data_IF_785178015517
#
_entry.id   IF_785178015517
#
_cell.length_a   1.000
_cell.length_b   1.000
_cell.length_c   1.000
_cell.angle_alpha   90.00
_cell.angle_beta   90.00
_cell.angle_gamma   90.00
#
_symmetry.space_group_name_H-M   'P 1'
#
loop_
_entity.id
_entity.type
_entity.pdbx_description
1 polymer ?
#
# COMPACT_ATOMS: atom_id res chain seq x y z
N UNK A 1 -62.43 10.59 20.77
CA UNK A 1 -62.67 11.16 22.00
C UNK A 1 -63.16 9.97 22.47
N UNK A 2 -63.15 10.03 23.91
CA UNK A 2 -63.51 8.47 25.01
C UNK A 2 -62.74 7.44 24.86
N UNK A 3 -62.11 6.90 25.58
CA UNK A 3 -62.21 6.97 27.28
C UNK A 3 -63.66 5.75 27.71
N UNK A 4 -63.24 5.05 28.55
CA UNK A 4 -62.18 4.73 29.60
C UNK A 4 -62.06 3.10 30.13
N UNK A 5 -60.63 2.36 30.50
CA UNK A 5 -60.73 1.16 31.26
C UNK A 5 -58.75 1.48 31.78
N UNK A 6 -58.55 0.44 32.47
CA UNK A 6 -58.52 0.83 34.12
C UNK A 6 -57.18 0.67 35.06
N UNK A 7 -57.36 1.22 36.43
CA UNK A 7 -56.26 0.97 36.85
C UNK A 7 -55.89 -0.93 37.35
N UNK A 8 -54.67 -0.92 37.87
CA UNK A 8 -54.12 -1.49 39.15
C UNK A 8 -52.54 -1.73 38.66
N UNK A 9 -51.96 -1.33 40.36
CA UNK A 9 -50.93 -2.12 40.92
C UNK A 9 -50.06 -2.69 40.29
N UNK A 10 -48.35 -2.01 40.31
CA UNK A 10 -47.93 -1.08 40.87
C UNK A 10 -47.02 -2.38 42.36
N UNK A 11 -45.70 -2.62 41.56
CA UNK A 11 -44.55 -2.76 42.77
C UNK A 11 -43.12 -2.65 42.39
N UNK A 12 -42.80 -1.57 43.00
CA UNK A 12 -40.84 -1.25 43.03
C UNK A 12 -40.09 -2.19 43.86
N UNK A 13 -39.39 -2.78 43.35
CA UNK A 13 -38.27 -3.29 44.92
C UNK A 13 -36.53 -2.36 44.33
N UNK A 14 -36.39 -2.04 45.03
CA UNK A 14 -34.96 -0.82 44.87
C UNK A 14 -33.59 -1.72 45.07
N UNK A 15 -32.35 -1.16 44.70
CA UNK A 15 -31.52 -2.01 44.73
C UNK A 15 -31.01 -1.36 46.35
N UNK A 16 -29.84 -2.10 47.23
CA UNK A 16 -28.87 -1.57 48.59
C UNK A 16 -27.77 -1.51 48.04
N UNK A 17 -27.21 -0.02 48.20
CA UNK A 17 -25.75 0.17 47.76
C UNK A 17 -25.00 -0.07 49.42
N UNK A 18 -23.94 -0.31 48.90
CA UNK A 18 -22.68 -0.65 50.54
C UNK A 18 -21.60 -0.25 49.62
N UNK A 19 -20.91 0.77 50.48
CA UNK A 19 -19.40 0.85 50.50
C UNK A 19 -19.46 1.60 52.02
N UNK A 20 -18.22 1.74 52.45
CA UNK A 20 -16.48 1.79 52.31
C UNK A 20 -15.78 0.92 53.01
N UNK A 21 -14.64 0.18 52.23
CA UNK A 21 -13.98 0.51 53.78
C UNK A 21 -12.63 0.50 53.19
N UNK A 22 -11.79 0.88 53.91
CA UNK A 22 -10.24 1.66 53.93
C UNK A 22 -9.16 1.34 53.77
N UNK A 23 -7.61 1.84 53.35
CA UNK A 23 -6.34 1.52 53.57
C UNK A 23 -5.89 0.33 53.07
N UNK A 24 -4.50 0.00 52.33
CA UNK A 24 -3.50 0.96 52.50
C UNK A 24 -2.13 0.92 51.17
N UNK A 25 -1.43 1.61 51.32
CA UNK A 25 -0.67 1.93 50.71
C UNK A 25 0.26 1.72 50.93
N UNK A 26 2.01 0.69 50.60
CA UNK A 26 2.95 1.54 51.07
C UNK A 26 3.84 1.66 49.73
N UNK A 27 4.26 2.84 49.19
CA UNK A 27 5.74 3.27 49.70
C UNK A 27 6.83 2.91 49.03
N UNK A 28 7.55 3.95 48.28
CA UNK A 28 8.88 4.10 47.60
C UNK A 28 9.48 4.57 48.81
N UNK A 29 11.11 4.11 48.46
CA UNK A 29 11.96 5.09 49.28
C UNK A 29 13.16 5.34 47.93
N UNK A 30 13.60 6.22 48.24
CA UNK A 30 14.72 7.00 47.46
C UNK A 30 16.65 7.20 47.34
N UNK A 31 16.69 8.39 46.79
CA UNK A 31 18.49 8.05 46.05
C UNK A 31 19.48 8.10 46.84
N UNK A 32 20.53 7.52 46.42
CA UNK A 32 21.80 8.18 46.90
C UNK A 32 22.29 7.96 45.48
N UNK A 33 23.28 8.86 45.04
CA UNK A 33 24.22 9.54 45.72
C UNK A 33 26.07 9.36 45.13
N UNK A 34 26.26 9.24 44.38
CA UNK A 34 27.89 9.87 44.14
C UNK A 34 29.13 8.47 44.83
N UNK A 35 30.29 8.58 43.36
CA UNK A 35 31.37 9.00 43.77
C UNK A 35 32.43 9.29 42.57
N UNK A 36 33.15 10.11 42.27
CA UNK A 36 34.22 9.92 41.30
C UNK A 36 35.56 9.50 41.52
N UNK A 37 36.58 9.02 41.08
CA UNK A 37 37.85 9.92 40.87
C UNK A 37 37.86 9.95 38.75
N UNK A 38 38.89 10.76 38.91
CA UNK A 38 39.84 11.52 38.87
C UNK A 38 41.27 10.90 38.79
N UNK A 39 42.52 10.38 38.96
CA UNK A 39 42.88 10.91 37.20
C UNK A 39 44.12 10.19 36.48
N UNK A 40 44.36 10.52 35.34
CA UNK A 40 45.64 11.56 34.82
C UNK A 40 45.64 11.17 33.57
N UNK A 41 45.77 11.94 32.49
CA UNK A 41 47.04 13.02 32.01
C UNK A 41 48.61 12.83 32.09
N UNK A 42 48.85 12.51 30.70
CA UNK A 42 49.58 12.80 30.07
C UNK A 42 49.77 12.71 28.37
N UNK A 43 49.94 13.35 27.56
CA UNK A 43 50.55 14.59 27.00
C UNK A 43 50.69 14.62 25.31
N UNK A 44 50.27 15.93 25.06
CA UNK A 44 50.97 16.01 23.33
C UNK A 44 52.35 16.62 23.97
N UNK A 45 53.07 16.95 22.85
CA UNK A 45 52.53 18.25 21.65
C UNK A 45 53.14 18.24 20.06
N UNK A 46 52.47 18.76 19.27
CA UNK A 46 53.54 19.23 18.15
C UNK A 46 54.06 19.27 17.21
N UNK A 47 54.15 19.56 16.07
CA UNK A 47 53.59 19.93 15.43
C UNK A 47 54.00 20.30 13.96
N UNK A 48 53.11 20.90 12.44
CA UNK A 48 53.34 21.29 11.24
C UNK A 48 54.69 22.12 11.18
N UNK A 49 54.95 22.76 9.72
CA UNK A 49 54.35 22.17 8.31
C UNK A 49 55.14 22.30 7.28
N UNK A 50 54.72 22.27 5.92
CA UNK A 50 54.96 23.11 4.68
C UNK A 50 55.62 21.96 3.62
N UNK A 51 54.45 22.59 2.82
CA UNK A 51 55.12 22.43 1.55
C UNK A 51 55.91 24.43 1.06
N UNK A 52 56.21 24.36 -0.58
CA UNK A 52 55.79 23.99 -1.60
C UNK A 52 56.63 24.32 -2.88
N UNK A 53 56.06 24.08 -4.11
CA UNK A 53 56.42 25.04 -5.63
C UNK A 53 57.38 23.97 -6.63
N UNK A 54 56.98 24.15 -7.47
CA UNK A 54 58.00 24.47 -8.82
C UNK A 54 58.56 23.26 -9.92
N UNK A 55 57.97 23.52 -10.77
CA UNK A 55 58.54 22.72 -11.93
C UNK A 55 59.28 23.87 -13.63
N UNK A 56 60.12 23.18 -14.30
CA UNK A 56 59.56 23.78 -15.59
C UNK A 56 60.16 22.84 -16.84
N UNK A 57 59.54 23.13 -17.82
CA UNK A 57 59.37 23.12 -19.67
C UNK A 57 60.60 22.23 -19.91
N UNK A 58 60.66 21.51 -21.50
CA UNK A 58 59.50 22.18 -22.95
C UNK A 58 59.54 20.61 -23.70
N UNK A 59 58.98 20.19 -25.03
CA UNK A 59 59.25 21.57 -25.76
C UNK A 59 58.10 20.59 -27.35
N UNK A 60 57.32 21.23 -28.28
CA UNK A 60 57.20 21.62 -29.35
C UNK A 60 57.58 20.68 -30.45
N UNK A 61 56.95 20.55 -31.70
CA UNK A 61 55.72 20.83 -32.40
C UNK A 61 55.22 20.11 -33.66
N UNK A 62 54.41 20.60 -34.45
CA UNK A 62 53.82 21.80 -34.76
C UNK A 62 52.16 21.82 -35.04
N UNK A 63 51.72 22.65 -35.29
CA UNK A 63 50.07 22.82 -35.65
C UNK A 63 49.95 22.94 -36.94
N UNK A 64 48.00 22.46 -37.21
CA UNK A 64 47.39 23.06 -38.41
C UNK A 64 46.09 23.51 -37.72
N UNK A 65 45.57 24.28 -38.88
CA UNK A 65 44.57 25.10 -38.16
C UNK A 65 43.05 24.85 -38.28
N UNK A 66 42.07 25.23 -37.48
CA UNK A 66 40.82 25.24 -37.07
C UNK A 66 40.18 26.36 -38.02
N UNK A 67 38.99 25.79 -38.79
CA UNK A 67 38.06 27.33 -39.12
C UNK A 67 37.34 27.54 -38.36
N UNK A 68 37.06 29.11 -37.24
CA UNK A 68 36.07 29.37 -36.70
C UNK A 68 34.35 29.51 -37.67
N UNK A 69 34.27 28.82 -36.58
CA UNK A 69 32.26 28.51 -37.06
C UNK A 69 31.41 29.02 -36.13
N UNK A 70 30.29 30.27 -36.20
CA UNK A 70 29.47 30.88 -35.32
C UNK A 70 28.63 29.81 -34.41
N UNK A 71 27.94 30.48 -33.52
CA UNK A 71 27.61 29.97 -32.78
C UNK A 71 25.95 29.70 -33.46
N UNK A 72 25.30 27.93 -33.25
CA UNK A 72 24.18 28.04 -33.85
C UNK A 72 22.88 28.07 -32.80
N UNK A 73 22.11 29.04 -33.82
CA UNK A 73 20.84 29.26 -32.05
C UNK A 73 20.05 28.45 -32.25
N UNK A 74 19.46 27.81 -31.55
CA UNK A 74 18.38 26.16 -31.42
C UNK A 74 17.01 26.96 -32.13
N UNK A 75 16.59 26.65 -32.95
CA UNK A 75 14.90 27.16 -33.11
C UNK A 75 14.16 26.96 -32.38
N UNK A 76 12.66 27.02 -32.23
CA UNK A 76 11.68 26.95 -31.67
C UNK A 76 11.49 25.37 -32.03
N UNK A 77 11.15 24.40 -30.64
CA UNK A 77 10.83 22.93 -30.72
C UNK A 77 9.55 22.42 -31.37
N UNK A 78 9.58 22.33 -32.67
CA UNK A 78 7.95 21.65 -32.61
C UNK A 78 7.42 20.95 -31.98
N UNK A 79 6.33 20.30 -31.39
CA UNK A 79 5.83 19.05 -31.18
C UNK A 79 5.99 17.68 -31.97
N UNK A 80 6.41 17.06 -31.65
CA UNK A 80 6.62 15.43 -31.71
C UNK A 80 4.97 14.86 -32.00
N UNK A 81 4.40 14.65 -33.67
CA UNK A 81 3.24 14.53 -33.08
C UNK A 81 2.84 12.53 -34.14
N UNK A 82 3.70 11.90 -33.50
CA UNK A 82 3.93 10.64 -34.05
C UNK A 82 4.11 9.77 -32.44
N UNK A 83 2.48 9.45 -32.25
CA UNK A 83 2.97 8.82 -31.15
C UNK A 83 3.30 7.36 -30.90
N UNK A 84 4.16 7.30 -29.72
CA UNK A 84 5.36 6.12 -29.45
C UNK A 84 5.01 4.83 -29.58
N UNK A 85 5.13 4.39 -30.10
CA UNK A 85 4.75 2.45 -30.48
C UNK A 85 5.63 2.00 -28.92
N UNK A 86 4.71 1.17 -27.80
CA UNK A 86 5.68 0.94 -26.70
C UNK A 86 5.85 -0.51 -26.82
N UNK A 87 7.17 -1.25 -26.78
CA UNK A 87 7.65 -2.47 -26.83
C UNK A 87 7.74 -2.97 -25.18
N UNK A 88 7.05 -2.41 -24.30
CA UNK A 88 7.24 -2.79 -22.82
C UNK A 88 6.43 -4.03 -23.00
N UNK A 89 5.49 -4.60 -23.83
CA UNK A 89 4.67 -5.59 -23.53
C UNK A 89 5.76 -6.90 -24.15
N UNK A 90 6.93 -8.08 -23.71
CA UNK A 90 7.30 -8.98 -23.75
C UNK A 90 6.35 -10.30 -24.90
N UNK A 91 5.98 -10.16 -26.26
CA UNK A 91 5.28 -11.43 -26.78
C UNK A 91 5.98 -12.39 -26.87
N UNK A 92 5.58 -13.23 -25.82
CA UNK A 92 6.53 -14.95 -25.96
C UNK A 92 5.36 -15.63 -25.24
N UNK A 93 3.82 -15.49 -25.63
CA UNK A 93 3.57 -16.51 -25.96
C UNK A 93 2.44 -16.22 -27.10
N UNK A 94 2.20 -16.97 -28.07
CA UNK A 94 0.99 -16.99 -29.26
C UNK A 94 0.05 -16.31 -29.12
N UNK A 95 -0.86 -15.48 -27.66
CA UNK A 95 -2.30 -15.41 -27.24
C UNK A 95 -1.90 -14.36 -27.02
N UNK A 96 -1.05 -12.92 -27.04
CA UNK A 96 -1.82 -11.75 -26.64
C UNK A 96 -1.51 -10.70 -27.80
N UNK A 97 -2.54 -9.73 -27.61
CA UNK A 97 -3.14 -8.81 -28.98
C UNK A 97 -2.19 -7.43 -28.87
N UNK A 98 -1.78 -7.47 -29.49
CA UNK A 98 -1.07 -5.55 -29.65
C UNK A 98 -2.13 -4.69 -28.96
N UNK A 99 -1.72 -3.89 -27.72
CA UNK A 99 -2.95 -2.84 -27.24
C UNK A 99 -3.66 -2.03 -27.79
N UNK A 100 -4.70 -2.56 -27.99
CA UNK A 100 -6.10 -1.39 -29.06
C UNK A 100 -6.12 -0.31 -28.42
N UNK A 101 -6.22 1.13 -29.33
CA UNK A 101 -6.29 2.61 -28.42
C UNK A 101 -6.87 2.45 -27.46
N UNK A 102 -8.30 1.93 -27.25
CA UNK A 102 -9.13 2.05 -26.88
C UNK A 102 -8.91 1.49 -25.06
N UNK A 103 -8.00 0.69 -24.91
CA UNK A 103 -7.17 0.30 -24.02
C UNK A 103 -6.64 1.31 -23.54
N UNK A 104 -6.33 2.60 -23.74
CA UNK A 104 -5.56 3.74 -23.24
C UNK A 104 -6.71 4.44 -23.25
N UNK A 105 -7.86 4.81 -24.01
CA UNK A 105 -8.86 5.60 -23.59
C UNK A 105 -9.34 6.18 -21.89
N UNK A 106 -9.13 6.55 -21.28
CA UNK A 106 -9.18 6.81 -20.01
C UNK A 106 -10.43 7.25 -19.75
N UNK A 107 -11.28 6.79 -18.89
CA UNK A 107 -12.44 7.69 -18.17
C UNK A 107 -12.14 8.92 -17.60
N UNK A 108 -12.42 9.75 -17.86
CA UNK A 108 -12.54 11.71 -16.97
C UNK A 108 -13.95 11.98 -15.86
N UNK A 109 -13.69 12.30 -15.24
CA UNK A 109 -14.15 12.50 -14.10
C UNK A 109 -13.97 13.04 -12.76
N UNK A 110 -14.64 14.47 -12.29
CA UNK A 110 -14.38 15.29 -11.41
C UNK A 110 -12.62 15.75 -11.16
N UNK A 111 -12.19 15.94 -12.57
CA UNK A 111 -10.68 16.32 -12.84
C UNK A 111 -9.52 15.12 -12.74
N UNK A 112 -10.48 14.01 -12.25
CA UNK A 112 -9.17 12.33 -12.61
C UNK A 112 -9.16 11.89 -13.28
N UNK A 113 -8.70 10.64 -13.81
CA UNK A 113 -8.56 9.82 -15.17
C UNK A 113 -8.88 8.31 -13.69
N UNK A 114 -9.80 7.46 -14.88
CA UNK A 114 -9.96 6.36 -14.20
C UNK A 114 -9.57 5.00 -15.09
N UNK A 115 -9.74 3.71 -15.65
CA UNK A 115 -9.63 2.47 -16.03
C UNK A 115 -10.81 2.66 -16.80
N UNK A 116 -10.75 1.86 -18.04
CA UNK A 116 -12.18 1.79 -18.68
C UNK A 116 -12.48 0.42 -18.56
N UNK A 117 -11.16 -1.02 -18.57
CA UNK A 117 -11.73 -2.40 -19.11
C UNK A 117 -13.11 -2.84 -18.26
N UNK A 118 -12.91 -2.31 -17.01
CA UNK A 118 -14.42 -2.79 -16.05
C UNK A 118 -14.41 -1.83 -15.51
N UNK A 119 -15.11 -0.92 -16.63
CA UNK A 119 -16.19 0.84 -16.35
C UNK A 119 -17.20 1.15 -14.86
N UNK A 120 -16.46 1.90 -14.43
CA UNK A 120 -17.26 2.11 -13.24
C UNK A 120 -17.18 1.07 -11.86
N UNK A 121 -16.67 -0.40 -11.87
CA UNK A 121 -16.53 -0.87 -10.59
C UNK A 121 -15.15 -0.33 -9.64
N UNK A 122 -13.69 0.13 -10.35
CA UNK A 122 -12.67 0.40 -9.68
C UNK A 122 -13.27 1.60 -9.37
N UNK A 123 -13.17 2.11 -8.35
CA UNK A 123 -13.00 3.75 -7.51
C UNK A 123 -11.95 4.35 -7.26
N UNK A 124 -10.53 3.65 -7.92
CA UNK A 124 -9.17 4.65 -7.52
C UNK A 124 -9.23 5.09 -9.00
N UNK A 125 -8.46 6.26 -9.16
CA UNK A 125 -7.77 6.92 -10.80
C UNK A 125 -6.61 5.92 -11.06
N UNK A 126 -6.72 6.82 -11.94
CA UNK A 126 -5.54 6.02 -12.40
C UNK A 126 -3.73 7.10 -12.96
N UNK A 127 -3.94 8.50 -12.70
CA UNK A 127 -3.44 9.63 -12.95
C UNK A 127 -1.83 9.77 -12.29
N UNK A 128 -1.15 10.53 -12.59
CA UNK A 128 -0.08 10.84 -12.00
C UNK A 128 0.24 10.92 -10.50
N UNK A 129 -0.80 11.58 -9.74
CA UNK A 129 -1.19 12.33 -8.66
C UNK A 129 -1.79 10.92 -7.97
N UNK A 130 -1.72 9.85 -8.56
CA UNK A 130 -2.37 8.51 -7.49
C UNK A 130 -1.18 7.61 -7.89
N UNK A 131 -0.34 7.87 -8.64
CA UNK A 131 0.73 6.64 -9.40
C UNK A 131 2.05 7.46 -8.52
N UNK A 132 1.97 8.39 -7.85
CA UNK A 132 3.03 9.05 -6.71
C UNK A 132 2.29 8.70 -5.49
N UNK A 133 1.26 8.19 -5.28
CA UNK A 133 0.54 8.11 -4.24
C UNK A 133 0.68 6.96 -3.80
N UNK A 134 0.78 5.69 -4.65
CA UNK A 134 0.93 4.22 -4.96
C UNK A 134 2.46 4.21 -4.40
N UNK A 135 3.70 4.80 -5.44
CA UNK A 135 5.06 4.77 -5.24
C UNK A 135 5.29 4.93 -3.24
N UNK A 136 4.30 5.75 -2.80
CA UNK A 136 4.67 6.39 -1.42
C UNK A 136 4.10 5.61 -0.61
N UNK A 137 3.05 4.64 -0.81
CA UNK A 137 2.28 3.67 -0.29
C UNK A 137 3.13 2.11 -0.54
N UNK A 138 4.27 1.89 -1.80
CA UNK A 138 4.95 1.08 -1.96
C UNK A 138 5.99 1.05 -1.03
N UNK A 139 6.79 2.45 -0.73
CA UNK A 139 7.94 2.65 0.75
C UNK A 139 6.96 2.57 2.12
N UNK A 140 5.80 2.80 2.60
CA UNK A 140 5.01 3.22 3.34
C UNK A 140 5.00 1.48 3.87
N UNK A 141 5.20 0.19 3.11
CA UNK A 141 4.79 -1.19 3.15
C UNK A 141 6.58 -1.76 3.02
N UNK A 142 7.58 -1.12 2.46
CA UNK A 142 8.83 -1.28 2.32
C UNK A 142 9.47 -1.04 3.97
N UNK A 143 8.94 0.54 4.33
CA UNK A 143 9.30 0.74 5.92
C UNK A 143 8.86 -0.13 6.98
N UNK A 144 7.65 -0.47 6.62
CA UNK A 144 6.70 -1.29 7.72
C UNK A 144 7.63 -3.10 7.87
N UNK A 145 7.82 -3.54 6.85
CA UNK A 145 8.22 -4.87 6.79
C UNK A 145 9.69 -5.01 6.81
N UNK A 146 10.93 -4.11 7.36
CA UNK A 146 11.99 -3.88 7.46
C UNK A 146 13.14 -4.39 5.88
N UNK A 147 12.31 -3.67 5.12
CA UNK A 147 13.10 -3.38 3.60
C UNK A 147 12.57 -5.09 3.25
N UNK A 148 11.61 -5.68 3.53
CA UNK A 148 11.39 -7.40 3.12
C UNK A 148 10.22 -6.98 1.90
N UNK A 149 10.69 -7.66 0.54
CA UNK A 149 9.16 -7.82 -0.04
C UNK A 149 8.32 -8.76 -0.01
N UNK A 150 8.38 -9.64 1.46
CA UNK A 150 7.46 -10.31 2.10
C UNK A 150 7.44 -10.94 3.42
N UNK A 151 6.37 -11.29 4.24
CA UNK A 151 6.59 -12.03 4.99
C UNK A 151 6.95 -13.65 5.23
N UNK A 152 6.45 -14.36 4.12
CA UNK A 152 6.68 -15.63 3.69
C UNK A 152 8.26 -16.11 3.71
N UNK A 153 8.36 -17.03 3.15
CA UNK A 153 9.37 -17.64 2.76
C UNK A 153 10.17 -17.30 1.39
N UNK A 154 9.36 -16.72 0.39
CA UNK A 154 9.95 -16.24 -0.68
C UNK A 154 10.24 -14.60 -0.82
N UNK A 155 10.22 -14.70 0.65
CA UNK A 155 11.68 -13.46 0.41
C UNK A 155 12.70 -13.85 0.01
N UNK A 156 13.28 -15.24 0.21
CA UNK A 156 14.67 -15.60 -0.03
C UNK A 156 14.47 -16.08 -1.10
N UNK A 157 13.73 -15.96 -2.31
CA UNK A 157 13.58 -16.05 -3.86
C UNK A 157 12.42 -16.62 -4.21
N UNK A 158 11.88 -16.67 -5.16
CA UNK A 158 10.43 -16.95 -5.98
C UNK A 158 11.32 -17.32 -7.62
N UNK A 159 10.44 -18.60 -8.24
CA UNK A 159 10.85 -18.73 -9.34
C UNK A 159 9.63 -18.13 -10.31
N UNK A 160 8.54 -18.22 -10.11
CA UNK A 160 7.78 -17.74 -10.95
C UNK A 160 6.32 -17.30 -10.01
N UNK A 161 6.12 -15.26 -10.27
CA UNK A 161 5.69 -14.50 -9.20
C UNK A 161 4.49 -14.13 -10.14
N UNK A 162 3.73 -13.82 -9.14
CA UNK A 162 2.66 -12.90 -10.04
C UNK A 162 2.43 -11.78 -8.30
N UNK A 163 2.02 -10.65 -8.96
CA UNK A 163 1.63 -9.19 -8.62
C UNK A 163 0.54 -8.85 -8.59
N UNK A 164 -0.39 -8.94 -8.16
CA UNK A 164 -2.01 -9.31 -8.19
C UNK A 164 -2.43 -7.57 -8.01
N UNK A 165 -2.61 -6.51 -9.21
CA UNK A 165 -2.67 -5.60 -9.01
C UNK A 165 -1.61 -4.55 -8.34
N UNK A 166 -0.41 -4.82 -9.62
CA UNK A 166 0.52 -4.16 -9.43
C UNK A 166 0.87 -2.45 -9.40
N UNK A 167 -0.56 -1.91 -9.86
CA UNK A 167 -0.07 -0.72 -9.77
C UNK A 167 1.06 0.23 -10.95
N UNK A 168 1.77 0.73 -10.13
CA UNK A 168 2.75 1.06 -10.84
C UNK A 168 3.76 0.13 -11.41
N UNK A 169 4.04 -0.76 -11.12
CA UNK A 169 5.12 -1.57 -11.19
C UNK A 169 5.95 -2.33 -9.94
N UNK A 170 6.19 -1.08 -9.01
CA UNK A 170 7.49 -0.92 -8.42
C UNK A 170 7.81 -1.97 -7.83
N UNK A 171 6.52 -2.90 -6.88
CA UNK A 171 7.17 -4.07 -5.88
C UNK A 171 7.78 -4.74 -6.97
N UNK A 172 7.41 -5.24 -8.47
CA UNK A 172 7.63 -6.01 -9.66
C UNK A 172 8.79 -6.25 -10.04
N UNK A 173 9.03 -5.08 -9.91
CA UNK A 173 10.43 -4.83 -10.56
C UNK A 173 11.60 -4.49 -9.56
N UNK A 174 11.27 -4.13 -8.42
CA UNK A 174 12.29 -4.18 -7.46
C UNK A 174 12.58 -5.59 -6.71
N UNK A 175 11.24 -6.51 -6.91
CA UNK A 175 11.46 -8.17 -7.16
C UNK A 175 12.27 -8.63 -7.97
N UNK A 176 12.17 -8.56 -9.25
CA UNK A 176 13.08 -8.42 -10.68
C UNK A 176 14.25 -8.52 -10.59
N UNK A 177 14.41 -7.30 -9.84
CA UNK A 177 16.30 -7.05 -9.94
C UNK A 177 16.68 -7.54 -8.94
N UNK A 178 16.13 -7.90 -7.66
CA UNK A 178 16.67 -8.79 -6.63
C UNK A 178 17.07 -10.11 -6.86
N UNK A 179 16.20 -10.53 -7.96
CA UNK A 179 15.97 -12.07 -8.12
C UNK A 179 15.63 -12.33 -9.73
N UNK A 180 17.20 -12.48 -10.19
CA UNK A 180 17.22 -12.16 -11.95
C UNK A 180 16.91 -13.76 -12.49
N UNK A 181 16.89 -14.34 -11.39
CA UNK A 181 16.09 -16.12 -11.89
C UNK A 181 14.90 -16.08 -11.64
N UNK A 182 14.04 -14.95 -11.09
CA UNK A 182 12.85 -15.15 -11.36
C UNK A 182 12.00 -14.73 -12.19
N UNK A 183 10.95 -15.56 -12.52
CA UNK A 183 9.92 -14.91 -13.64
C UNK A 183 9.16 -14.13 -13.07
N UNK A 184 9.06 -12.70 -13.24
CA UNK A 184 7.74 -12.01 -12.70
C UNK A 184 7.05 -11.41 -13.56
N UNK A 185 5.49 -11.54 -13.04
CA UNK A 185 4.56 -11.18 -13.90
C UNK A 185 3.40 -10.46 -12.65
N UNK A 186 4.01 -8.60 -13.51
CA UNK A 186 2.35 -8.00 -12.75
C UNK A 186 1.77 -7.68 -13.39
N UNK A 187 0.32 -7.89 -12.87
CA UNK A 187 -1.25 -7.65 -13.39
C UNK A 187 -1.93 -6.81 -12.94
N UNK A 188 -2.75 -5.64 -13.95
CA UNK A 188 -3.10 -4.56 -13.47
C UNK A 188 -4.38 -4.25 -14.20
N UNK A 189 -5.24 -3.56 -14.03
CA UNK A 189 -6.63 -3.20 -15.10
C UNK A 189 -5.83 -2.53 -15.80
N UNK A 190 -4.57 -1.06 -15.46
CA UNK A 190 -4.53 0.15 -15.73
C UNK A 190 -3.09 -0.21 -16.62
N UNK A 191 -3.12 0.52 -17.88
CA UNK A 191 -0.84 0.49 -18.19
C UNK A 191 -0.36 1.62 -17.63
N UNK A 192 -0.50 1.83 -16.57
CA UNK A 192 0.12 3.00 -15.90
C UNK A 192 1.98 2.18 -15.56
N UNK A 193 2.37 1.38 -15.95
CA UNK A 193 3.89 0.83 -15.81
C UNK A 193 4.98 1.10 -16.41
N UNK A 194 5.88 1.34 -16.22
CA UNK A 194 7.00 1.94 -17.26
C UNK A 194 7.13 0.80 -18.38
N UNK A 195 8.00 1.66 -19.51
CA UNK A 195 8.25 0.65 -20.88
C UNK A 195 9.68 0.13 -20.72
N UNK A 196 10.64 0.34 -19.91
CA UNK A 196 11.80 0.10 -19.52
C UNK A 196 11.85 -0.86 -18.61
N UNK A 197 11.49 -2.36 -18.35
CA UNK A 197 11.37 -3.44 -17.14
C UNK A 197 12.79 -4.23 -17.52
N UNK A 198 13.21 -4.92 -16.41
CA UNK A 198 14.39 -5.95 -15.85
C UNK A 198 13.35 -6.83 -17.08
N UNK A 199 14.19 -7.52 -17.78
CA UNK A 199 14.42 -8.95 -18.45
C UNK A 199 13.69 -10.14 -18.52
N UNK A 200 13.53 -9.86 -16.92
CA UNK A 200 12.99 -11.30 -16.68
C UNK A 200 11.32 -10.99 -15.46
N UNK A 201 10.78 -9.30 -16.12
CA UNK A 201 9.45 -8.71 -15.38
C UNK A 201 8.73 -8.36 -16.94
N UNK A 202 7.37 -9.13 -16.65
CA UNK A 202 6.81 -8.63 -17.75
C UNK A 202 5.25 -8.00 -16.62
N UNK A 203 4.38 -6.98 -17.68
CA UNK A 203 3.34 -6.50 -16.99
C UNK A 203 1.87 -6.75 -18.23
N UNK A 204 1.24 -7.26 -17.62
CA UNK A 204 -0.11 -7.87 -18.52
C UNK A 204 -1.18 -6.63 -18.54
N UNK A 205 -2.33 -6.75 -19.07
CA UNK A 205 -3.22 -5.58 -18.21
C UNK A 205 -4.37 -6.87 -18.37
N UNK A 206 -5.07 -7.08 -17.35
CA UNK A 206 -6.39 -8.09 -17.59
C UNK A 206 -7.11 -7.85 -15.99
N UNK A 207 -8.39 -8.07 -16.04
CA UNK A 207 -9.09 -8.08 -14.57
C UNK A 207 -9.01 -9.38 -14.39
N UNK A 208 -8.56 -9.77 -13.13
CA UNK A 208 -8.14 -10.68 -12.08
C UNK A 208 -9.53 -10.84 -11.66
N UNK A 209 -10.60 -10.41 -11.44
CA UNK A 209 -11.83 -10.83 -10.72
C UNK A 209 -12.19 -12.12 -11.97
N UNK A 210 -12.03 -12.00 -13.31
CA UNK A 210 -12.55 -13.43 -14.04
C UNK A 210 -11.32 -14.44 -14.32
N UNK A 211 -11.46 -15.18 -14.91
CA UNK A 211 -11.23 -16.84 -15.01
C UNK A 211 -9.72 -16.68 -15.26
N UNK A 212 -8.76 -16.80 -15.03
CA UNK A 212 -7.10 -16.46 -15.02
C UNK A 212 -6.88 -17.74 -16.45
N UNK A 213 -5.90 -17.50 -16.63
CA UNK A 213 -5.62 -17.86 -18.14
C UNK A 213 -4.18 -18.55 -18.83
N UNK A 214 -3.37 -18.10 -16.97
CA UNK A 214 -2.16 -19.07 -16.91
C UNK A 214 -2.09 -19.96 -16.88
N UNK A 215 -1.60 -21.20 -18.01
CA UNK A 215 -1.66 -22.58 -17.70
C UNK A 215 0.13 -22.86 -17.21
N UNK A 216 0.80 -22.58 -16.61
CA UNK A 216 1.99 -22.00 -15.97
C UNK A 216 1.37 -22.05 -14.04
N UNK A 217 1.77 -22.57 -12.97
CA UNK A 217 1.56 -22.15 -11.90
C UNK A 217 2.32 -21.54 -11.43
N UNK A 218 1.95 -20.41 -10.40
CA UNK A 218 2.63 -19.72 -9.65
C UNK A 218 3.35 -20.28 -8.58
N UNK A 219 4.84 -19.99 -8.23
CA UNK A 219 5.40 -20.63 -6.89
C UNK A 219 5.21 -19.34 -5.70
N UNK A 220 4.61 -18.09 -5.70
CA UNK A 220 4.53 -17.01 -5.03
C UNK A 220 3.29 -16.36 -5.90
N UNK A 221 2.30 -15.60 -5.05
CA UNK A 221 1.43 -14.55 -5.69
C UNK A 221 1.27 -13.99 -4.61
N UNK A 222 1.70 -12.47 -4.58
CA UNK A 222 1.33 -11.08 -3.80
C UNK A 222 -0.19 -10.76 -4.46
N UNK A 223 -0.58 -10.18 -2.91
CA UNK A 223 -1.79 -8.94 -3.40
C UNK A 223 -1.24 -7.98 -2.52
N UNK A 224 -1.19 -6.92 -3.03
CA UNK A 224 -0.47 -5.60 -1.87
C UNK A 224 -1.81 -4.44 -2.13
N UNK A 225 -2.57 -3.61 -0.59
CA UNK A 225 -3.46 -2.94 -1.75
C UNK A 225 -4.65 -3.63 -2.13
N UNK A 226 -5.33 -4.29 -1.99
CA UNK A 226 -6.15 -4.99 -3.33
C UNK A 226 -7.79 -4.62 -2.53
N UNK A 227 -7.68 -4.39 -0.89
CA UNK A 227 -9.11 -3.92 -0.87
C UNK A 227 -10.13 -2.86 -1.54
N UNK A 228 -10.87 -3.48 -1.67
CA UNK A 228 -12.01 -3.06 -2.40
C UNK A 228 -11.56 -3.58 -4.33
N UNK A 229 -10.73 -3.67 -4.42
CA UNK A 229 -10.43 -4.45 -5.98
C UNK A 229 -11.06 -5.94 -6.47
N UNK A 230 -11.71 -6.54 -5.22
CA UNK A 230 -12.48 -7.86 -5.05
C UNK A 230 -13.98 -7.74 -5.12
N UNK A 231 -15.11 -8.08 -5.41
CA UNK A 231 -16.36 -8.50 -5.03
C UNK A 231 -16.39 -9.56 -4.59
N UNK A 232 -15.86 -10.64 -4.72
CA UNK A 232 -15.80 -11.59 -3.89
C UNK A 232 -14.45 -12.34 -3.58
N UNK A 233 -13.38 -11.90 -1.98
CA UNK A 233 -12.66 -11.74 -1.81
C UNK A 233 -12.34 -13.46 -1.07
N UNK A 234 -13.52 -14.61 -1.25
CA UNK A 234 -13.34 -15.63 -0.99
C UNK A 234 -13.27 -16.78 -2.54
N UNK A 235 -13.79 -16.16 -3.64
CA UNK A 235 -13.36 -16.55 -5.20
C UNK A 235 -11.78 -16.21 -5.41
N UNK A 236 -11.37 -15.14 -5.17
CA UNK A 236 -10.49 -14.53 -5.32
C UNK A 236 -8.87 -15.23 -4.23
N UNK A 237 -9.34 -15.80 -3.64
CA UNK A 237 -8.10 -16.62 -2.94
C UNK A 237 -8.54 -18.11 -3.14
N UNK A 238 -9.69 -18.64 -3.40
CA UNK A 238 -9.65 -19.75 -4.03
C UNK A 238 -8.89 -19.85 -5.59
N UNK A 239 -9.30 -18.75 -6.31
CA UNK A 239 -8.74 -18.85 -7.42
C UNK A 239 -7.25 -18.58 -7.53
N UNK A 240 -6.44 -17.93 -6.58
CA UNK A 240 -4.93 -17.70 -6.52
C UNK A 240 -4.74 -19.14 -5.96
N UNK A 241 -5.25 -19.96 -4.98
CA UNK A 241 -4.88 -21.15 -4.41
C UNK A 241 -4.76 -21.96 -5.75
N UNK A 242 -5.82 -22.34 -6.61
CA UNK A 242 -5.22 -23.11 -7.43
C UNK A 242 -4.71 -22.70 -8.59
N UNK A 243 -4.52 -21.44 -9.06
CA UNK A 243 -3.12 -20.99 -10.01
C UNK A 243 -1.65 -21.67 -9.22
N UNK A 244 -1.57 -21.36 -7.72
CA UNK A 244 -0.19 -22.12 -7.19
C UNK A 244 0.12 -23.31 -7.30
N UNK A 245 1.33 -23.57 -7.53
CA UNK A 245 2.29 -24.82 -7.80
C UNK A 245 1.83 -25.89 -6.03
N UNK A 246 2.09 -26.74 -5.99
CA UNK A 246 2.18 -27.58 -4.88
C UNK A 246 3.72 -27.05 -3.79
N UNK A 247 3.14 -26.79 -2.39
CA UNK A 247 4.11 -25.84 -1.49
C UNK A 247 4.18 -24.58 -2.03
N UNK A 248 3.82 -23.97 -3.31
CA UNK A 248 3.96 -22.13 -3.59
C UNK A 248 2.65 -21.43 -2.43
N UNK A 249 3.51 -20.51 -2.44
CA UNK A 249 2.56 -19.50 -1.36
C UNK A 249 1.65 -18.09 -2.26
N UNK A 250 0.82 -17.64 -1.10
CA UNK A 250 0.05 -16.72 -1.46
C UNK A 250 0.08 -15.77 -0.25
N UNK A 251 0.52 -14.43 -0.11
CA UNK A 251 0.75 -13.68 0.99
C UNK A 251 -0.35 -11.95 -0.13
N UNK A 252 -1.09 -11.71 1.35
CA UNK A 252 -1.70 -10.93 1.36
C UNK A 252 -1.28 -9.13 2.26
N UNK A 253 -1.13 -8.17 1.59
CA UNK A 253 -0.36 -6.92 2.51
C UNK A 253 -1.41 -5.75 2.21
N UNK A 254 -2.08 -5.62 3.45
CA UNK A 254 -3.13 -4.93 3.29
C UNK A 254 -4.10 -4.33 4.69
N UNK A 255 -4.74 -2.73 4.60
CA UNK A 255 -4.93 -2.10 5.78
C UNK A 255 -6.48 -1.90 5.94
N UNK A 256 -6.64 -1.62 6.68
CA UNK A 256 -8.81 -2.00 6.88
C UNK A 256 -9.08 -0.95 7.44
N UNK A 257 -10.27 -0.39 7.05
CA UNK A 257 -11.11 1.08 7.03
C UNK A 257 -12.51 0.26 8.14
N UNK A 258 -12.54 1.54 8.89
CA UNK A 258 -12.52 2.60 9.21
C UNK A 258 -10.89 2.64 10.10
N UNK A 259 -10.50 4.18 9.79
CA UNK A 259 -9.70 4.39 11.04
C UNK A 259 -9.94 4.19 11.92
N UNK A 260 -8.90 3.59 13.34
CA UNK A 260 -9.46 3.74 14.46
C UNK A 260 -8.41 4.35 15.53
N UNK A 261 -8.83 4.75 16.87
CA UNK A 261 -7.97 5.39 17.98
C UNK A 261 -8.45 4.60 19.40
N UNK A 262 -7.06 4.56 19.67
CA UNK A 262 -7.26 3.64 21.19
C UNK A 262 -7.01 4.48 22.18
N UNK A 263 -7.37 5.74 22.39
CA UNK A 263 -7.48 6.68 23.16
C UNK A 263 -8.60 7.97 23.82
N UNK A 264 -9.55 7.46 22.30
CA UNK A 264 -10.68 8.56 22.20
C UNK A 264 -10.25 10.28 22.10
N UNK A 265 -9.01 10.38 21.01
CA UNK A 265 -8.85 11.63 20.64
C UNK A 265 -8.93 11.61 19.00
N UNK A 266 -9.74 10.63 18.57
CA UNK A 266 -10.29 11.06 17.36
C UNK A 266 -12.04 10.76 17.82
N UNK A 267 -12.82 11.75 17.59
CA UNK A 267 -14.16 11.68 18.20
C UNK A 267 -15.14 11.83 16.76
N UNK A 268 -16.23 11.36 16.84
CA UNK A 268 -17.09 11.02 15.56
C UNK A 268 -17.60 12.28 14.73
N UNK A 269 -17.41 13.21 15.53
CA UNK A 269 -17.48 14.83 14.90
C UNK A 269 -16.80 14.79 13.95
N UNK A 270 -15.31 14.56 13.89
CA UNK A 270 -14.52 15.02 13.25
C UNK A 270 -14.14 14.34 11.52
N UNK A 271 -14.02 14.95 11.17
CA UNK A 271 -14.09 14.86 9.42
C UNK A 271 -13.05 13.80 9.16
N UNK A 272 -12.03 13.05 9.83
CA UNK A 272 -11.49 11.95 9.45
C UNK A 272 -11.97 10.71 10.08
N UNK A 273 -12.90 10.73 10.43
CA UNK A 273 -13.99 9.99 10.85
C UNK A 273 -15.06 9.48 10.17
N UNK A 274 -15.51 10.39 9.84
CA UNK A 274 -16.28 10.84 8.63
C UNK A 274 -16.49 10.20 7.49
N UNK A 275 -15.28 11.20 7.01
CA UNK A 275 -14.36 10.23 5.62
C UNK A 275 -14.02 9.16 6.01
N UNK A 276 -13.42 8.42 6.77
CA UNK A 276 -12.81 6.75 6.91
C UNK A 276 -14.61 5.84 7.42
N UNK A 277 -15.15 6.19 7.77
CA UNK A 277 -16.55 5.68 7.60
C UNK A 277 -17.19 5.56 6.34
N UNK A 278 -17.26 6.93 6.07
CA UNK A 278 -18.21 7.01 4.84
C UNK A 278 -17.48 6.24 3.51
N UNK A 279 -16.07 6.53 3.75
CA UNK A 279 -15.37 5.53 2.74
C UNK A 279 -15.75 3.86 2.59
N UNK A 280 -15.17 3.22 3.94
CA UNK A 280 -16.46 1.62 4.10
C UNK A 280 -17.66 1.81 3.29
N UNK A 281 -18.72 2.15 4.32
CA UNK A 281 -20.29 2.37 3.98
C UNK A 281 -19.87 2.16 2.30
N UNK A 282 -19.56 3.30 1.36
CA UNK A 282 -19.75 3.54 0.24
C UNK A 282 -19.21 2.02 -0.29
N UNK A 283 -18.58 1.67 0.00
CA UNK A 283 -17.50 0.05 -0.81
C UNK A 283 -18.45 -0.70 -0.03
N UNK A 284 -19.15 -0.46 1.04
CA UNK A 284 -19.73 -1.91 0.85
C UNK A 284 -21.24 -1.81 0.62
N UNK A 285 -21.71 -0.50 -0.15
CA UNK A 285 -22.97 -0.33 -1.01
C UNK A 285 -22.59 -1.06 -2.03
N UNK A 286 -21.54 -0.83 -2.67
CA UNK A 286 -20.91 -1.75 -4.32
C UNK A 286 -20.74 -2.79 -4.05
N UNK A 287 -20.33 -3.56 -3.50
CA UNK A 287 -20.39 -5.06 -2.83
C UNK A 287 -18.53 -5.08 -2.77
N UNK A 288 -17.81 -4.04 -2.92
CA UNK A 288 -16.49 -4.01 -2.68
C UNK A 288 -15.64 -3.24 -1.18
N UNK A 289 -16.21 -4.54 -0.33
CA UNK A 289 -15.96 -4.19 1.15
C UNK A 289 -14.27 -3.86 1.15
N UNK A 290 -13.72 -2.94 2.07
CA UNK A 290 -12.69 -2.77 2.73
C UNK A 290 -12.55 -2.59 4.20
N UNK A 291 -13.20 -3.53 4.51
CA UNK A 291 -13.17 -3.45 6.12
C UNK A 291 -13.83 -4.86 7.09
N UNK A 292 -12.84 -6.15 5.82
CA UNK A 292 -12.98 -7.59 6.33
C UNK A 292 -11.13 -8.25 6.09
N UNK A 293 -10.43 -7.38 5.68
CA UNK A 293 -8.81 -7.80 5.93
C UNK A 293 -8.46 -8.92 6.89
N UNK A 294 -8.89 -8.44 7.95
CA UNK A 294 -8.99 -9.09 9.47
C UNK A 294 -8.97 -10.46 9.22
N UNK A 295 -10.36 -11.13 8.42
CA UNK A 295 -10.69 -12.26 8.35
C UNK A 295 -9.88 -13.23 7.24
N UNK A 296 -9.23 -12.54 6.37
CA UNK A 296 -8.61 -13.60 4.69
C UNK A 296 -8.04 -14.67 5.19
N UNK A 297 -7.30 -14.22 6.66
CA UNK A 297 -6.66 -15.50 7.46
C UNK A 297 -7.24 -16.92 7.43
N UNK A 298 -9.04 -16.51 7.44
CA UNK A 298 -9.93 -17.52 7.74
C UNK A 298 -9.79 -18.43 5.84
N UNK A 299 -10.60 -17.46 5.23
CA UNK A 299 -10.85 -17.50 3.86
C UNK A 299 -9.36 -18.67 3.73
N UNK A 300 -8.49 -18.09 3.31
CA UNK A 300 -7.39 -19.01 3.07
C UNK A 300 -7.42 -20.19 3.76
N UNK A 301 -8.01 -20.77 5.33
CA UNK A 301 -7.51 -21.98 5.63
C UNK A 301 -9.08 -22.85 4.83
N UNK A 302 -10.01 -21.93 4.51
CA UNK A 302 -11.65 -22.39 4.29
C UNK A 302 -10.88 -22.96 2.15
N UNK A 303 -10.39 -22.34 1.25
CA UNK A 303 -9.84 -22.36 0.63
C UNK A 303 -8.68 -23.61 0.39
N UNK A 304 -8.25 -24.17 1.63
CA UNK A 304 -7.30 -25.47 2.00
C UNK A 304 -5.51 -25.04 2.01
N UNK A 305 -5.16 -23.24 2.35
CA UNK A 305 -3.88 -23.15 2.52
C UNK A 305 -3.49 -23.77 4.09
N UNK A 306 -2.21 -24.58 3.90
CA UNK A 306 -1.50 -24.79 5.18
C UNK A 306 -0.74 -23.23 5.51
N UNK A 307 -0.10 -24.05 6.99
CA UNK A 307 0.53 -22.98 7.50
C UNK A 307 0.45 -21.47 7.93
N UNK A 308 -0.93 -21.31 7.43
CA UNK A 308 -1.54 -19.79 7.25
C UNK A 308 -1.17 -19.13 8.57
N UNK A 309 -0.61 -17.49 8.52
CA UNK A 309 -0.24 -16.69 9.13
C UNK A 309 -0.69 -15.61 8.98
N UNK A 310 -1.50 -14.69 10.43
CA UNK A 310 -1.60 -13.80 10.30
C UNK A 310 -0.79 -12.54 10.91
N UNK A 311 -0.10 -11.12 10.85
CA UNK A 311 0.81 -10.34 11.15
C UNK A 311 -0.05 -9.16 11.39
N UNK A 312 -0.46 -8.74 12.51
CA UNK A 312 -1.11 -7.65 12.88
C UNK A 312 -0.18 -6.32 12.68
N UNK A 313 -0.66 -5.37 12.18
CA UNK A 313 0.32 -3.51 12.14
C UNK A 313 -0.58 -2.83 12.19
N UNK A 314 -0.32 -1.62 12.43
CA UNK A 314 -0.92 -0.41 12.73
C UNK A 314 -0.28 0.83 11.68
N UNK A 315 -0.65 1.67 10.67
CA UNK A 315 -0.41 2.63 9.82
C UNK A 315 -1.19 3.83 10.90
N UNK A 316 0.00 4.42 11.14
CA UNK A 316 -0.66 5.89 12.35
C UNK A 316 -0.93 7.24 10.93
N UNK A 317 -1.91 7.88 11.15
CA UNK A 317 -2.67 8.89 10.14
C UNK A 317 -1.53 9.62 9.89
N UNK A 318 -0.33 9.70 11.19
CA UNK A 318 0.21 11.35 10.93
C UNK A 318 1.74 10.40 12.17
N UNK A 319 2.61 11.62 11.95
CA UNK A 319 4.06 11.42 13.04
C UNK A 319 3.66 11.03 14.54
N UNK A 320 2.71 11.36 14.85
CA UNK A 320 2.31 11.35 16.57
C UNK A 320 2.54 10.53 17.26
N UNK A 321 3.29 8.91 16.96
CA UNK A 321 3.56 7.85 17.88
C UNK A 321 5.05 8.32 18.18
N UNK A 322 5.43 7.83 19.78
CA UNK A 322 6.58 8.09 20.26
C UNK A 322 7.50 7.08 20.03
N UNK A 323 7.23 5.96 19.60
CA UNK A 323 8.05 4.61 18.89
C UNK A 323 8.90 5.24 17.97
N UNK A 324 9.78 4.91 17.52
CA UNK A 324 10.60 5.56 16.39
C UNK A 324 10.14 5.01 14.74
N UNK A 325 9.82 3.78 14.61
CA UNK A 325 9.22 3.07 13.41
C UNK A 325 8.17 3.51 12.86
N UNK A 326 6.99 3.49 14.03
CA UNK A 326 5.64 4.13 13.84
C UNK A 326 5.42 5.30 13.41
N UNK A 327 6.06 6.22 14.41
CA UNK A 327 6.41 7.74 14.00
C UNK A 327 7.01 7.85 12.35
N UNK A 328 8.09 6.89 11.76
CA UNK A 328 8.33 6.96 10.25
C UNK A 328 7.53 6.37 9.47
N UNK A 329 7.00 5.49 9.76
CA UNK A 329 5.57 4.97 8.77
C UNK A 329 4.55 6.29 9.28
N UNK A 330 3.93 6.85 9.73
CA UNK A 330 3.03 7.29 10.26
C UNK A 330 3.69 9.07 9.32
N UNK A 331 4.94 9.61 9.36
CA UNK A 331 4.97 10.47 8.44
C UNK A 331 4.71 9.83 6.81
N UNK A 332 4.93 8.82 6.77
CA UNK A 332 5.33 8.33 5.06
C UNK A 332 3.64 8.15 4.81
N UNK A 333 2.97 7.83 5.42
CA UNK A 333 1.56 7.55 5.96
C UNK A 333 0.52 8.45 5.29
N UNK A 334 1.19 9.81 6.28
CA UNK A 334 0.70 10.83 6.13
C UNK A 334 1.40 11.60 4.38
N UNK A 335 1.93 11.30 4.34
CA UNK A 335 2.94 11.69 3.26
C UNK A 335 2.07 11.71 1.97
N UNK A 336 1.53 10.37 1.85
CA UNK A 336 0.32 9.93 0.67
C UNK A 336 -0.89 9.63 1.09
N UNK A 337 -1.31 10.41 2.16
CA UNK A 337 -2.90 11.05 2.22
C UNK A 337 -3.38 12.39 1.90
N UNK A 338 -2.26 13.24 2.47
CA UNK A 338 -2.51 14.26 1.94
C UNK A 338 -2.64 14.65 0.44
N UNK A 339 -2.07 14.14 -0.21
CA UNK A 339 -2.47 14.71 -1.65
C UNK A 339 -3.60 13.86 -2.10
N UNK A 340 -3.71 12.47 -1.54
CA UNK A 340 -4.91 10.80 -1.82
C UNK A 340 -6.01 11.07 -1.72
N UNK A 341 -6.30 12.34 -0.55
CA UNK A 341 -7.56 12.30 -0.01
C UNK A 341 -8.54 12.22 -1.24
N UNK A 342 -8.28 13.28 -2.14
CA UNK A 342 -9.09 13.48 -3.51
C UNK A 342 -9.56 12.18 -3.62
N UNK A 343 -8.53 11.50 -4.47
CA UNK A 343 -8.64 10.58 -5.55
C UNK A 343 -9.54 9.43 -4.51
N UNK A 344 -8.90 9.06 -3.25
CA UNK A 344 -9.67 7.63 -2.44
C UNK A 344 -11.23 8.27 -2.23
N UNK A 345 -11.60 9.49 -2.46
CA UNK A 345 -13.36 9.68 -1.84
C UNK A 345 -13.99 10.20 -3.34
N UNK A 346 -12.92 10.89 -4.22
CA UNK A 346 -14.35 11.55 -5.44
C UNK A 346 -14.88 10.66 -5.97
N UNK A 347 -14.64 9.39 -6.71
CA UNK A 347 -15.42 8.60 -7.25
C UNK A 347 -16.42 7.74 -6.38
N UNK A 348 -15.87 7.15 -5.04
CA UNK A 348 -16.71 6.66 -3.93
C UNK A 348 -18.19 7.54 -3.64
N UNK A 349 -17.63 8.64 -3.35
CA UNK A 349 -19.02 9.41 -2.99
C UNK A 349 -19.58 9.80 -3.93
N UNK A 350 -19.19 10.61 -4.93
CA UNK A 350 -20.05 10.94 -5.48
C UNK A 350 -20.70 9.94 -7.06
N UNK A 351 -20.57 8.45 -7.13
CA UNK A 351 -21.13 7.50 -7.82
C UNK A 351 -21.93 6.88 -6.73
N UNK A 352 -21.09 6.54 -5.80
CA UNK A 352 -22.02 5.98 -4.36
C UNK A 352 -23.13 6.42 -3.77
N UNK A 353 -22.58 7.82 -2.38
CA UNK A 353 -23.25 8.80 -1.82
C UNK A 353 -24.08 9.57 -2.16
N UNK A 354 -24.06 9.42 -3.60
CA UNK A 354 -25.04 10.64 -3.94
C UNK A 354 -24.12 11.95 -3.93
N UNK A 355 -23.00 12.55 -2.91
CA UNK A 355 -22.66 13.72 -2.66
C UNK A 355 -22.44 14.70 -4.28
N UNK A 356 -21.91 16.22 -3.68
CA UNK A 356 -21.87 17.34 -4.77
C UNK A 356 -20.23 17.02 -4.58
N UNK A 357 -19.58 16.94 -6.12
CA UNK A 357 -18.33 16.98 -5.94
C UNK A 357 -17.12 18.45 -4.78
N UNK A 358 -18.53 19.44 -4.72
CA UNK A 358 -18.07 20.78 -3.64
C UNK A 358 -18.17 19.79 -2.50
N UNK A 359 -18.92 19.31 -1.76
CA UNK A 359 -19.58 18.91 -0.66
C UNK A 359 -18.26 17.68 -0.33
N UNK A 360 -17.71 16.89 -1.21
CA UNK A 360 -16.15 15.77 -1.24
C UNK A 360 -15.31 16.55 -0.96
N UNK A 361 -14.97 17.31 -1.70
CA UNK A 361 -13.50 18.40 -1.78
C UNK A 361 -13.93 19.39 0.08
N UNK A 362 -14.82 19.46 0.31
CA UNK A 362 -15.10 20.01 1.60
C UNK A 362 -14.73 19.55 2.81
N UNK A 363 -15.56 17.96 2.80
CA UNK A 363 -15.35 17.07 3.34
C UNK A 363 -13.18 16.50 3.61
N UNK A 364 -12.91 16.80 2.13
CA UNK A 364 -11.49 16.53 1.90
C UNK A 364 -10.22 17.36 2.83
N UNK A 365 -10.96 18.72 2.18
CA UNK A 365 -10.16 20.03 3.26
C UNK A 365 -10.16 19.84 4.44
N UNK A 366 -11.47 19.39 5.54
CA UNK A 366 -11.65 18.97 6.83
C UNK A 366 -10.53 17.73 7.38
N UNK A 367 -10.88 16.89 6.94
CA UNK A 367 -10.39 15.52 7.14
C UNK A 367 -8.24 15.81 7.08
N UNK A 368 -8.27 16.86 5.46
CA UNK A 368 -6.61 17.04 5.52
C UNK A 368 -6.31 17.96 6.75
N UNK A 369 -7.36 19.01 7.52
CA UNK A 369 -6.60 19.49 9.06
C UNK A 369 -6.50 18.61 9.76
N UNK A 370 -7.63 17.43 10.11
CA UNK A 370 -7.36 16.95 11.27
C UNK A 370 -6.38 15.52 11.02
N UNK A 371 -5.66 15.04 10.07
CA UNK A 371 -4.73 14.50 9.58
C UNK A 371 -3.56 15.23 10.62
N UNK A 372 -3.66 16.47 10.25
CA UNK A 372 -2.09 17.42 10.27
C UNK A 372 -2.32 18.05 12.24
N UNK A 373 -3.22 17.61 12.59
CA UNK A 373 -3.31 17.96 14.15
C UNK A 373 -2.56 16.65 14.74
N UNK A 374 -1.49 16.47 15.48
CA UNK A 374 -0.68 15.34 15.92
C UNK A 374 -1.41 15.24 17.40
N UNK A 375 -2.24 15.62 17.80
CA UNK A 375 -3.36 14.79 19.06
C UNK A 375 -3.80 14.31 18.44
N UNK A 376 -4.68 13.84 17.41
CA UNK A 376 -5.15 12.63 16.62
C UNK A 376 -4.82 11.60 16.40
N UNK A 377 -4.97 11.03 17.63
CA UNK A 377 -3.99 9.56 17.32
C UNK A 377 -4.51 8.33 16.77
N UNK A 378 -5.44 8.62 15.45
CA UNK A 378 -5.88 7.78 14.83
C UNK A 378 -4.50 6.83 13.99
N UNK A 379 -5.19 5.79 13.27
CA UNK A 379 -4.58 4.70 12.81
C UNK A 379 -5.59 3.67 12.16
N UNK A 380 -4.91 3.29 10.90
CA UNK A 380 -5.56 2.39 10.11
C UNK A 380 -5.10 0.53 10.97
N UNK A 381 -5.68 -0.27 11.01
CA UNK A 381 -5.23 -1.74 11.43
C UNK A 381 -4.88 -2.37 9.72
N UNK A 382 -3.83 -3.13 9.84
CA UNK A 382 -2.96 -3.35 9.10
C UNK A 382 -2.48 -4.88 9.21
N UNK A 383 -2.62 -5.75 8.08
CA UNK A 383 -2.43 -7.24 8.14
C UNK A 383 -1.27 -7.62 6.99
N UNK A 384 -0.51 -8.83 7.33
CA UNK A 384 0.19 -9.59 6.43
C UNK A 384 -0.13 -10.81 6.96
N UNK A 385 -0.63 -11.66 6.01
CA UNK A 385 -1.59 -12.92 5.96
C UNK A 385 -1.19 -13.72 4.88
N UNK A 386 -0.44 -14.43 5.32
CA UNK A 386 0.27 -15.90 4.14
C UNK A 386 -0.63 -17.17 4.35
N UNK A 387 -0.21 -17.94 3.49
CA UNK A 387 -0.37 -19.27 3.32
C UNK A 387 0.59 -20.26 2.92
N UNK A 388 0.63 -21.34 2.37
CA UNK A 388 1.21 -22.64 1.65
C UNK A 388 -0.07 -23.44 1.26
N UNK A 389 0.02 -23.61 -0.46
CA UNK A 389 -0.62 -24.73 -1.01
C UNK A 389 0.03 -26.25 -0.18
N UNK A 390 -0.99 -27.29 0.02
CA UNK A 390 0.01 -27.85 0.43
C UNK A 390 1.03 -29.43 -0.54
N UNK A 391 1.91 -29.77 0.06
CA UNK A 391 2.64 -30.25 -1.00
C UNK A 391 2.48 -31.61 -1.73
N UNK A 392 1.48 -31.42 -1.31
CA UNK A 392 0.58 -33.22 -1.66
C UNK A 392 -0.74 -32.55 -2.00
N UNK A 393 -0.92 -33.05 -3.43
CA UNK A 393 -2.21 -32.42 -4.02
C UNK A 393 -3.31 -33.83 -3.10
N UNK A 394 -4.00 -33.70 -2.51
CA UNK A 394 -4.88 -34.68 -2.03
C UNK A 394 -5.27 -35.38 -3.06
N UNK A 395 -5.22 -36.93 -3.29
CA UNK A 395 -5.72 -37.67 -4.02
C UNK A 395 -7.44 -38.24 -3.67
N UNK A 396 -8.07 -37.24 -4.09
CA UNK A 396 -9.63 -37.67 -3.99
C UNK A 396 -9.77 -37.63 -5.65
N UNK A 397 -9.44 -38.16 -5.50
CA UNK A 397 -9.28 -39.44 -6.88
C UNK A 397 -10.74 -40.16 -6.72
N UNK A 398 -11.94 -40.30 -6.95
CA UNK A 398 -12.98 -41.13 -7.89
C UNK A 398 -13.38 -42.13 -7.03
N UNK A 399 -13.83 -41.92 -5.95
CA UNK A 399 -14.70 -42.83 -4.75
C UNK A 399 -16.31 -42.43 -4.95
N UNK A 400 -16.63 -42.28 -5.77
CA UNK A 400 -18.09 -42.66 -6.36
C UNK A 400 -18.46 -43.27 -7.52
N UNK A 401 -19.19 -44.26 -7.50
CA UNK A 401 -19.53 -45.18 -8.70
C UNK A 401 -19.91 -45.42 -9.70
#
# INVERSE_FOLDING_TARGET
MTGQQQESEASASAAPTAAPTTAASPTAPPPTSTTVPTASTTAAPTADPSTPIAAPVAAQSPVESEPELEPDVPGPIEPDADGVSIDGYSTTDDSQASLRPTILDYRRENGRTYHRLSDGKYILPNDDLEQERLDIVNHVWMVTLDNRFCMCPKNEGAKRVLDLGTGTGIWALDYADAFPDAEVIGVDLSPIQPGYVPPNCVFEIDDVEKEWTWTKHFDFILARNMIGCFSDWEAAIEQAYNHLEPGGWMEIQDSEWPAVCDDGSMTEDMAIYKYTTMGAEACEEIGRTISKTHTFNRLMREAGFEDVVKIPLKFPISPWPKDRRLKEIGLWTQASLLPGLEGLALANFTRTLGWTREETLVLCAQTRRDIQDPKIHAYWNGYVIYGRKPLKADKKEDALH
#
